data_IF_205313504485
#
_entry.id   IF_205313504485
#
_cell.length_a   1.000
_cell.length_b   1.000
_cell.length_c   1.000
_cell.angle_alpha   90.00
_cell.angle_beta   90.00
_cell.angle_gamma   90.00
#
_symmetry.space_group_name_H-M   'P 1'
#
loop_
_entity.id
_entity.type
_entity.pdbx_description
1 polymer ?
#
# COMPACT_ATOMS: atom_id res chain seq x y z
N UNK A 1 -4.04 -3.85 -11.12
CA UNK A 1 -4.01 -4.86 -10.33
C UNK A 1 -4.23 -5.82 -10.29
N UNK A 2 -4.17 -6.23 -11.48
CA UNK A 2 -3.85 -7.80 -11.58
C UNK A 2 -2.55 -8.53 -10.95
N UNK A 3 -1.18 -7.89 -11.45
CA UNK A 3 0.07 -8.69 -11.05
C UNK A 3 0.23 -8.25 -9.57
N UNK A 4 -0.79 -7.59 -9.01
CA UNK A 4 -0.42 -7.61 -7.00
C UNK A 4 -0.93 -9.27 -6.68
N UNK A 5 -1.98 -10.14 -7.45
CA UNK A 5 -2.50 -11.04 -6.71
C UNK A 5 -1.47 -12.10 -7.11
N UNK A 6 -0.75 -12.52 -7.60
CA UNK A 6 0.51 -13.72 -8.38
C UNK A 6 1.43 -13.41 -6.93
N UNK A 7 1.92 -12.20 -6.77
CA UNK A 7 3.36 -11.89 -5.98
C UNK A 7 2.67 -10.51 -4.79
N UNK A 8 2.25 -10.79 -4.19
CA UNK A 8 1.94 -9.74 -2.91
C UNK A 8 3.16 -8.95 -2.21
N UNK A 9 4.12 -10.10 -1.97
CA UNK A 9 5.37 -9.48 -1.11
C UNK A 9 5.99 -8.96 -2.03
N UNK A 10 6.26 -7.72 -2.38
CA UNK A 10 7.13 -7.05 -3.08
C UNK A 10 8.48 -6.16 -2.18
N UNK A 11 9.35 -7.12 -2.00
CA UNK A 11 10.42 -6.43 -0.86
C UNK A 11 10.87 -4.94 -0.88
N UNK A 12 11.26 -4.36 -2.19
CA UNK A 12 11.29 -2.93 -2.88
C UNK A 12 10.00 -1.82 -2.96
N UNK A 13 8.69 -2.70 -2.68
CA UNK A 13 7.22 -1.71 -2.04
C UNK A 13 7.34 -1.61 -0.88
N UNK A 14 7.87 -2.17 0.57
CA UNK A 14 7.42 -1.94 1.91
C UNK A 14 7.72 -0.99 2.20
N UNK A 15 7.04 -0.66 3.26
CA UNK A 15 6.48 0.44 3.75
C UNK A 15 7.32 0.76 5.24
N UNK A 16 8.40 1.33 5.63
CA UNK A 16 9.33 1.26 6.46
C UNK A 16 8.28 1.99 7.62
N UNK A 17 8.07 1.38 9.26
CA UNK A 17 7.41 1.62 9.84
C UNK A 17 5.71 1.04 9.88
N UNK A 18 5.69 0.38 8.92
CA UNK A 18 4.22 -0.17 9.12
C UNK A 18 4.49 -2.16 8.31
N UNK A 19 3.98 -2.27 9.38
CA UNK A 19 4.43 -4.27 8.94
C UNK A 19 3.63 -4.86 7.67
N UNK A 20 3.79 -5.74 7.10
CA UNK A 20 3.14 -6.46 5.87
C UNK A 20 2.06 -4.98 4.95
N UNK A 21 3.24 -4.01 5.12
CA UNK A 21 2.69 -3.30 4.28
C UNK A 21 3.02 -2.25 2.66
N UNK A 22 2.74 -2.33 1.61
CA UNK A 22 3.52 -2.17 0.52
C UNK A 22 2.79 -0.77 -0.39
N UNK A 23 3.45 -0.64 -1.05
CA UNK A 23 2.80 0.68 -1.66
C UNK A 23 2.71 0.58 -3.58
N UNK A 24 2.10 0.71 -4.29
CA UNK A 24 1.98 0.72 -5.61
C UNK A 24 1.47 2.14 -5.61
N UNK A 25 2.43 2.79 -7.21
CA UNK A 25 2.54 3.92 -7.59
C UNK A 25 1.76 3.67 -9.16
N UNK A 26 0.50 4.39 -8.94
CA UNK A 26 -0.33 4.75 -10.16
C UNK A 26 -0.01 5.93 -10.58
N UNK A 27 0.80 5.60 -11.79
CA UNK A 27 2.12 6.75 -12.56
C UNK A 27 0.84 7.86 -13.40
N UNK A 28 0.22 7.10 -14.05
CA UNK A 28 -0.38 7.92 -15.17
C UNK A 28 -1.92 8.81 -14.25
N UNK A 29 -1.74 8.47 -13.23
CA UNK A 29 -2.52 9.36 -12.46
C UNK A 29 -2.24 10.13 -11.31
N UNK A 30 -0.98 10.18 -10.68
CA UNK A 30 0.03 10.80 -10.49
C UNK A 30 -0.18 10.23 -8.16
N UNK A 31 -1.01 9.07 -8.49
CA UNK A 31 -2.12 8.41 -6.69
C UNK A 31 -0.91 7.30 -6.25
N UNK A 32 -0.70 6.91 -5.16
CA UNK A 32 -0.17 6.16 -4.70
C UNK A 32 -1.55 5.33 -3.97
N UNK A 33 -1.09 4.10 -4.29
CA UNK A 33 -2.11 2.82 -3.31
C UNK A 33 -1.30 1.94 -1.97
N UNK A 34 -1.62 2.45 -0.82
CA UNK A 34 -1.02 1.68 0.37
C UNK A 34 -1.81 0.29 0.41
N UNK A 35 -1.65 -0.66 0.39
CA UNK A 35 -1.93 -2.39 0.46
C UNK A 35 -1.16 -3.02 2.14
N UNK A 36 -1.77 -3.69 2.41
CA UNK A 36 -1.45 -4.76 3.73
C UNK A 36 -1.94 -5.65 3.35
N UNK A 37 -1.08 -7.15 3.45
CA UNK A 37 -1.12 -8.11 3.64
C UNK A 37 -1.62 -9.44 4.85
N UNK A 38 -2.22 -9.73 4.70
CA UNK A 38 -2.79 -11.00 5.71
C UNK A 38 -2.08 -12.11 6.05
N UNK A 39 -1.68 -13.18 7.08
CA UNK A 39 -1.18 -14.42 6.99
C UNK A 39 -2.18 -15.43 6.80
N UNK A 40 -3.11 -15.40 6.85
CA UNK A 40 -4.28 -16.75 6.56
C UNK A 40 -4.96 -16.60 5.35
N UNK A 41 -5.11 -15.17 4.99
CA UNK A 41 -5.81 -15.34 3.53
C UNK A 41 -5.27 -14.18 2.46
N UNK A 42 -4.31 -14.40 1.35
CA UNK A 42 -4.41 -13.53 0.77
C UNK A 42 -5.00 -11.89 0.40
N UNK A 43 -5.58 -11.58 1.83
CA UNK A 43 -6.41 -10.06 1.62
C UNK A 43 -5.33 -8.68 1.09
N UNK A 44 -5.86 -8.43 0.45
CA UNK A 44 -5.22 -7.01 -0.47
C UNK A 44 -5.76 -5.59 0.16
N UNK A 45 -5.84 -6.02 1.78
CA UNK A 45 -6.74 -4.31 2.19
C UNK A 45 -6.26 -2.74 1.70
N UNK A 46 -7.24 -2.43 0.62
CA UNK A 46 -6.38 -1.10 0.46
C UNK A 46 -6.52 0.14 1.46
N UNK A 47 -5.46 0.19 2.44
CA UNK A 47 -5.54 1.27 3.48
C UNK A 47 -5.67 2.61 3.07
N UNK A 48 -4.81 3.16 1.83
CA UNK A 48 -5.18 4.31 1.54
C UNK A 48 -4.75 5.10 -0.27
N UNK A 49 -5.94 5.57 -0.71
CA UNK A 49 -5.60 6.04 -1.73
C UNK A 49 -5.34 7.82 -2.27
N UNK A 50 -4.20 8.19 -2.66
CA UNK A 50 -4.02 10.01 -2.24
C UNK A 50 -2.66 9.95 -3.84
N UNK A 51 -3.19 11.62 -4.06
CA UNK A 51 -2.10 11.96 -4.87
C UNK A 51 -0.74 12.42 -3.87
N UNK A 52 0.01 12.23 -4.70
CA UNK A 52 1.83 12.38 -4.28
C UNK A 52 1.83 13.86 -3.79
N UNK A 53 1.28 14.04 -2.46
CA UNK A 53 1.28 15.23 -1.83
C UNK A 53 2.11 14.97 -0.48
N UNK A 54 3.43 15.61 -0.15
CA UNK A 54 3.82 15.99 1.18
C UNK A 54 3.55 14.40 2.28
N UNK A 55 3.84 13.34 1.63
CA UNK A 55 3.60 12.39 2.22
C UNK A 55 2.16 12.09 2.84
N UNK A 56 1.17 12.80 2.53
CA UNK A 56 0.00 12.21 3.28
C UNK A 56 -0.87 11.07 3.44
N UNK A 57 -0.29 10.53 2.21
CA UNK A 57 -1.00 9.46 1.86
C UNK A 57 -0.55 8.13 3.13
N UNK A 58 0.74 8.18 3.50
CA UNK A 58 1.17 7.62 4.69
C UNK A 58 0.70 7.86 5.96
N UNK A 59 0.32 9.19 6.26
CA UNK A 59 -0.13 9.64 7.38
C UNK A 59 -1.13 8.94 7.23
N UNK A 60 -2.08 8.82 6.16
CA UNK A 60 -3.68 8.65 6.52
C UNK A 60 -4.03 7.09 6.76
N UNK A 61 -2.78 6.28 5.38
CA UNK A 61 -2.64 4.80 5.84
C UNK A 61 -2.34 4.18 7.43
N UNK A 62 -1.29 5.33 7.92
CA UNK A 62 -0.91 5.24 9.28
C UNK A 62 -2.37 5.55 10.32
N UNK A 63 -2.90 6.37 10.22
CA UNK A 63 -4.06 6.70 11.03
C UNK A 63 -5.19 5.57 10.63
N UNK A 64 -4.87 5.32 9.94
CA UNK A 64 -6.22 3.59 9.53
C UNK A 64 -5.67 2.18 9.74
N UNK A 65 -4.59 2.08 10.28
CA UNK A 65 -3.89 0.87 10.78
C UNK A 65 -3.52 0.83 12.36
N UNK A 66 -3.74 2.51 13.31
CA UNK A 66 -4.18 1.94 14.04
C UNK A 66 -5.21 1.50 14.53
#
# INVERSE_FOLDING_TARGET
MKKCAENPHIPAARLRGMQNCYKIKLRSSGFRLVYQIFKDELIIAVVAVGKREHSEVYKLASKRLR
#
